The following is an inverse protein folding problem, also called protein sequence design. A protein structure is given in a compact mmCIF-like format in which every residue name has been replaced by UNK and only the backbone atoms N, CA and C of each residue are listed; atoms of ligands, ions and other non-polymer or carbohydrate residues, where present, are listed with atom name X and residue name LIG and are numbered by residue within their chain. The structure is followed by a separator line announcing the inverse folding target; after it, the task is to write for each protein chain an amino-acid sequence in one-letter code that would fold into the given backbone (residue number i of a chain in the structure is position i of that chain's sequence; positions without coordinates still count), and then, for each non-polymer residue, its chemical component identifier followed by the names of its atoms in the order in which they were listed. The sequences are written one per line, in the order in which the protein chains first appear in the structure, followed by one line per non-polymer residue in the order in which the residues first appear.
data_IF_092393033756
#
_entry.id   IF_092393033756
#
_cell.length_a   1.000
_cell.length_b   1.000
_cell.length_c   1.000
_cell.angle_alpha   90.00
_cell.angle_beta   90.00
_cell.angle_gamma   90.00
#
_symmetry.space_group_name_H-M   'P 1'
#
loop_
_entity.id
_entity.type
_entity.pdbx_description
1 polymer ?
#
# COMPACT_ATOMS: atom_id res chain seq x y z
N UNK A 1 -40.05 13.94 35.93
CA UNK A 1 -39.77 14.64 34.60
C UNK A 1 -37.87 14.46 34.71
N UNK A 2 -37.50 13.74 33.61
CA UNK A 2 -36.13 13.59 33.13
C UNK A 2 -35.30 14.57 32.92
N UNK A 3 -34.49 14.82 33.44
CA UNK A 3 -33.70 15.97 33.49
C UNK A 3 -32.61 15.96 32.37
N UNK A 4 -32.93 16.76 31.04
CA UNK A 4 -32.50 16.96 30.02
C UNK A 4 -31.12 17.51 30.12
N UNK A 5 -30.26 18.13 30.91
CA UNK A 5 -29.48 18.78 30.82
C UNK A 5 -27.85 18.24 31.24
N UNK A 6 -27.77 16.93 31.13
CA UNK A 6 -26.94 15.78 31.65
C UNK A 6 -25.92 15.48 30.13
N UNK A 7 -26.64 15.49 29.20
CA UNK A 7 -26.11 14.88 27.82
C UNK A 7 -25.25 15.96 27.14
N UNK A 8 -25.54 17.18 27.56
CA UNK A 8 -24.39 18.13 26.47
C UNK A 8 -23.19 18.36 27.46
N UNK A 9 -23.08 18.18 28.35
CA UNK A 9 -21.58 17.95 29.28
C UNK A 9 -20.96 17.05 28.88
N UNK A 10 -21.46 15.94 28.90
CA UNK A 10 -20.56 14.35 29.05
C UNK A 10 -20.28 14.82 27.49
N UNK A 11 -21.06 15.06 26.66
CA UNK A 11 -20.38 15.20 25.30
C UNK A 11 -19.20 15.96 24.93
N UNK A 12 -19.06 17.44 25.85
CA UNK A 12 -17.90 18.29 25.80
C UNK A 12 -16.65 17.85 25.92
N UNK A 13 -16.46 16.83 26.97
CA UNK A 13 -15.66 16.10 28.28
C UNK A 13 -15.07 15.52 27.08
N UNK A 14 -15.68 14.31 26.41
CA UNK A 14 -15.82 13.83 25.39
C UNK A 14 -14.73 14.68 24.05
N UNK A 15 -15.35 15.38 23.49
CA UNK A 15 -14.58 15.60 22.12
C UNK A 15 -12.76 16.58 23.34
N UNK A 16 -12.89 17.18 23.91
CA UNK A 16 -11.69 17.36 24.59
C UNK A 16 -10.37 16.32 24.66
N UNK A 17 -11.03 14.79 24.83
CA UNK A 17 -10.60 14.12 24.48
C UNK A 17 -9.82 13.95 23.21
N UNK A 18 -10.35 13.96 22.32
CA UNK A 18 -9.99 14.42 20.67
C UNK A 18 -8.36 15.82 20.69
N UNK A 19 -8.77 16.84 21.72
CA UNK A 19 -7.97 17.95 21.39
C UNK A 19 -6.13 17.15 20.88
N UNK A 20 -5.83 18.57 20.23
CA UNK A 20 -4.25 18.19 20.32
C UNK A 20 -3.17 18.22 21.40
N UNK A 21 -4.00 19.32 22.24
CA UNK A 21 -2.84 19.38 23.48
C UNK A 21 -3.17 18.18 24.55
N UNK A 22 -2.03 18.19 25.19
CA UNK A 22 -2.10 17.17 26.12
C UNK A 22 -3.27 18.12 27.14
N UNK A 23 -4.44 17.38 28.01
CA UNK A 23 -4.34 15.89 27.68
C UNK A 23 -5.50 15.28 26.63
N UNK A 24 -5.85 15.68 25.91
CA UNK A 24 -6.18 14.87 24.67
C UNK A 24 -5.05 14.34 23.23
N UNK A 25 -5.89 13.50 22.95
CA UNK A 25 -4.97 12.42 22.30
C UNK A 25 -5.02 12.90 20.83
N UNK A 26 -5.86 14.14 20.63
CA UNK A 26 -6.07 13.76 18.78
C UNK A 26 -4.29 14.45 18.36
N UNK A 27 -3.30 14.78 19.16
CA UNK A 27 -1.85 15.19 18.54
C UNK A 27 -1.12 13.43 18.19
N UNK A 28 -1.60 12.59 19.15
CA UNK A 28 -1.02 11.51 19.15
C UNK A 28 -1.65 10.73 17.64
N UNK A 29 -2.91 11.27 17.57
CA UNK A 29 -3.82 10.14 16.31
C UNK A 29 -3.08 10.67 14.94
N UNK A 30 -3.02 12.13 15.21
CA UNK A 30 -2.11 13.20 13.76
C UNK A 30 -0.94 12.16 13.54
N UNK A 31 0.16 11.84 14.68
CA UNK A 31 1.09 11.23 14.54
C UNK A 31 0.71 9.82 14.26
N UNK A 32 0.55 9.21 14.65
CA UNK A 32 0.14 7.74 14.36
C UNK A 32 -0.57 7.57 12.86
N UNK A 33 -1.27 8.68 12.20
CA UNK A 33 -1.52 8.74 10.96
C UNK A 33 -0.31 9.30 10.28
N UNK A 34 0.39 9.80 10.43
CA UNK A 34 1.96 10.51 9.64
C UNK A 34 2.74 8.96 9.56
N UNK A 35 3.12 7.99 10.60
CA UNK A 35 3.40 6.93 10.42
C UNK A 35 3.12 6.06 9.30
N UNK A 36 1.29 5.72 9.84
CA UNK A 36 0.40 4.86 8.36
C UNK A 36 0.55 5.61 7.12
N UNK A 37 0.78 6.72 6.72
CA UNK A 37 1.29 7.49 5.42
C UNK A 37 2.44 7.39 5.31
N UNK A 38 3.44 7.32 6.04
CA UNK A 38 4.90 7.04 5.61
C UNK A 38 4.92 5.65 4.93
N UNK A 39 4.76 4.72 5.72
CA UNK A 39 4.50 3.38 5.58
C UNK A 39 4.01 3.08 3.90
N UNK A 40 2.84 3.60 4.27
CA UNK A 40 1.82 2.87 3.05
C UNK A 40 2.78 3.85 1.66
N UNK A 41 3.03 4.84 2.05
CA UNK A 41 4.19 5.56 0.70
C UNK A 41 5.25 4.88 0.32
N UNK A 42 5.98 4.50 1.67
CA UNK A 42 7.14 3.77 1.56
C UNK A 42 7.09 2.12 0.85
N UNK A 43 6.02 1.44 1.44
CA UNK A 43 5.51 0.19 0.74
C UNK A 43 4.94 -0.15 -0.28
N UNK A 44 4.18 1.31 -0.73
CA UNK A 44 3.92 1.28 -2.18
C UNK A 44 4.83 1.03 -3.09
N UNK A 45 5.64 1.98 -3.02
CA UNK A 45 6.92 2.48 -3.71
C UNK A 45 8.01 1.41 -4.12
N UNK A 46 8.05 0.88 -3.06
CA UNK A 46 9.10 -0.32 -2.87
C UNK A 46 8.16 -2.02 -3.78
N UNK A 47 6.58 -1.75 -3.56
CA UNK A 47 5.93 -2.38 -4.02
C UNK A 47 5.83 -2.21 -5.50
N UNK A 48 6.18 -1.17 -6.28
CA UNK A 48 5.94 -1.18 -7.46
C UNK A 48 7.23 -1.13 -8.02
N UNK A 49 8.50 -1.06 -7.13
CA UNK A 49 9.81 -1.58 -7.89
C UNK A 49 9.44 -3.43 -7.89
N UNK A 50 9.34 -3.99 -7.22
CA UNK A 50 9.37 -5.18 -7.04
C UNK A 50 8.55 -5.78 -8.18
N UNK A 51 7.13 -5.48 -7.88
CA UNK A 51 6.22 -5.59 -9.37
C UNK A 51 6.56 -5.32 -10.49
N UNK A 52 7.63 -4.40 -11.07
CA UNK A 52 7.98 -4.03 -12.17
C UNK A 52 8.66 -4.84 -12.30
N UNK A 53 9.86 -5.55 -11.75
CA UNK A 53 10.84 -6.32 -11.97
C UNK A 53 10.08 -7.87 -11.87
N UNK A 54 8.68 -7.65 -11.09
CA UNK A 54 8.78 -9.34 -11.26
C UNK A 54 7.64 -9.33 -12.43
N UNK A 55 6.94 -8.24 -12.68
CA UNK A 55 6.33 -8.34 -14.03
C UNK A 55 6.98 -8.40 -15.35
N UNK A 56 8.43 -8.03 -15.43
CA UNK A 56 9.08 -8.17 -16.41
C UNK A 56 9.79 -9.54 -16.55
N UNK A 57 10.03 -10.13 -15.39
CA UNK A 57 10.72 -11.48 -15.17
C UNK A 57 9.77 -12.91 -15.42
N UNK A 58 8.30 -12.44 -15.12
CA UNK A 58 7.08 -13.37 -16.06
C UNK A 58 7.12 -13.45 -17.44
N UNK A 59 7.00 -12.07 -18.12
CA UNK A 59 6.97 -12.00 -19.34
C UNK A 59 7.73 -12.11 -20.64
N UNK A 60 8.83 -12.07 -19.87
CA UNK A 60 10.33 -11.63 -20.52
C UNK A 60 11.17 -12.64 -20.32
N UNK A 61 11.37 -12.85 -19.43
CA UNK A 61 12.03 -14.34 -18.60
C UNK A 61 12.25 -15.65 -18.95
N UNK A 62 13.28 -16.25 -18.67
CA UNK A 62 13.53 -17.62 -18.63
C UNK A 62 12.48 -18.25 -18.20
N UNK A 63 12.11 -19.97 -18.12
CA UNK A 63 11.53 -20.23 -17.53
C UNK A 63 11.67 -20.40 -16.41
N UNK A 64 13.17 -20.75 -15.57
CA UNK A 64 13.22 -20.27 -14.29
C UNK A 64 13.29 -19.35 -13.68
N UNK A 65 12.85 -17.76 -13.93
CA UNK A 65 12.81 -16.81 -13.73
C UNK A 65 10.97 -16.54 -13.39
N UNK A 66 10.61 -16.88 -14.22
CA UNK A 66 9.46 -16.95 -14.60
C UNK A 66 8.72 -18.08 -13.30
N UNK A 67 9.11 -18.90 -13.59
CA UNK A 67 8.51 -20.20 -12.29
C UNK A 67 9.11 -19.66 -10.88
N UNK A 68 10.17 -18.79 -10.46
CA UNK A 68 10.18 -18.12 -9.07
C UNK A 68 9.07 -16.91 -9.11
N UNK A 69 8.94 -16.15 -9.86
CA UNK A 69 8.35 -14.83 -9.57
C UNK A 69 6.14 -15.71 -9.75
N UNK A 70 6.43 -16.64 -10.68
CA UNK A 70 4.97 -17.45 -10.36
C UNK A 70 5.07 -17.86 -8.68
N UNK A 71 5.51 -18.87 -8.24
CA UNK A 71 6.04 -19.47 -6.76
C UNK A 71 5.40 -18.12 -5.58
N UNK A 72 6.26 -17.16 -5.92
CA UNK A 72 6.36 -15.92 -5.32
C UNK A 72 4.95 -15.09 -5.34
N UNK A 73 4.62 -14.83 -6.41
CA UNK A 73 3.20 -14.25 -6.64
C UNK A 73 1.80 -15.19 -5.97
N UNK A 74 2.29 -16.41 -6.17
CA UNK A 74 1.01 -17.51 -5.96
C UNK A 74 1.06 -17.37 -4.34
N UNK A 75 2.51 -17.70 -3.86
CA UNK A 75 2.43 -17.70 -2.59
C UNK A 75 1.95 -16.10 -1.59
N UNK A 76 2.41 -15.50 -2.26
CA UNK A 76 1.78 -14.32 -1.26
C UNK A 76 0.75 -13.60 -1.76
N UNK A 77 -0.04 -13.99 -2.50
CA UNK A 77 -1.25 -13.54 -2.43
C UNK A 77 -2.30 -14.76 -2.09
N UNK A 78 -2.25 -16.00 -1.85
CA UNK A 78 -2.98 -17.09 -1.54
C UNK A 78 -3.00 -16.99 -0.05
N UNK A 79 -1.32 -16.65 1.04
CA UNK A 79 -1.68 -16.44 2.14
C UNK A 79 -2.49 -15.11 2.93
N UNK A 80 -3.64 -15.20 4.15
CA UNK A 80 -3.89 -13.80 4.55
C UNK A 80 -2.37 -13.07 5.11
N UNK A 81 -3.01 -11.47 4.55
CA UNK A 81 -1.90 -10.59 5.03
C UNK A 81 -1.51 -10.42 6.05
N UNK A 82 -2.26 -10.89 7.36
CA UNK A 82 -1.77 -10.39 8.49
C UNK A 82 -0.99 -11.81 9.13
N UNK A 83 -1.05 -13.08 8.69
CA UNK A 83 -0.18 -14.12 9.02
C UNK A 83 1.33 -14.09 8.01
N UNK A 84 1.23 -12.97 7.13
CA UNK A 84 2.54 -13.15 6.16
C UNK A 84 2.79 -12.16 7.02
N UNK A 85 2.53 -11.02 7.59
CA UNK A 85 3.34 -9.74 8.15
C UNK A 85 3.76 -10.04 9.13
N UNK A 86 3.32 -11.05 9.71
CA UNK A 86 4.03 -11.96 11.10
C UNK A 86 4.85 -12.58 11.24
N UNK A 87 5.00 -13.06 10.20
CA UNK A 87 6.15 -14.23 9.52
C UNK A 87 7.19 -13.61 9.29
N UNK A 88 6.77 -12.35 8.29
CA UNK A 88 8.34 -11.37 7.74
C UNK A 88 8.59 -10.64 8.75
N UNK A 89 8.34 -10.14 9.76
CA UNK A 89 8.46 -8.98 10.53
C UNK A 89 9.32 -10.07 11.90
N UNK A 90 8.91 -11.41 12.16
CA UNK A 90 9.57 -11.37 13.68
C UNK A 90 10.62 -12.71 12.60
N UNK A 91 10.23 -13.52 11.73
CA UNK A 91 11.06 -14.39 11.16
C UNK A 91 12.02 -13.81 10.24
N UNK A 92 11.67 -12.49 9.60
CA UNK A 92 12.59 -11.82 8.84
C UNK A 92 13.58 -11.46 9.46
N UNK A 93 13.23 -10.59 10.52
CA UNK A 93 14.10 -10.05 11.23
C UNK A 93 15.51 -10.62 12.20
N UNK A 94 14.73 -12.15 12.56
CA UNK A 94 15.56 -12.79 13.34
C UNK A 94 16.56 -13.25 11.28
N UNK A 95 16.28 -13.71 10.59
CA UNK A 95 17.02 -14.16 9.78
C UNK A 95 17.81 -12.95 9.44
N UNK A 96 17.65 -12.24 8.79
CA UNK A 96 18.90 -10.80 8.88
C UNK A 96 19.65 -11.20 9.75
N UNK A 97 19.55 -10.37 11.14
CA UNK A 97 20.29 -10.48 12.20
C UNK A 97 21.52 -12.00 12.15
N UNK A 98 20.40 -13.23 11.88
CA UNK A 98 21.13 -14.33 12.28
C UNK A 98 22.38 -14.48 10.71
N UNK A 99 22.12 -13.93 9.80
CA UNK A 99 23.28 -13.86 8.64
C UNK A 99 24.11 -12.77 8.87
N UNK A 100 23.85 -11.94 9.24
CA UNK A 100 24.59 -10.57 9.92
C UNK A 100 25.61 -11.31 10.86
N UNK A 101 25.02 -11.98 11.58
CA UNK A 101 25.82 -12.39 12.79
C UNK A 101 27.07 -13.48 11.86
N UNK A 102 26.70 -14.56 10.99
CA UNK A 102 27.59 -15.80 10.59
C UNK A 102 28.36 -14.50 9.80
N UNK A 103 28.38 -13.48 9.37
CA UNK A 103 29.14 -12.56 8.58
C UNK A 103 30.06 -12.20 9.72
N UNK A 104 29.76 -12.14 10.79
CA UNK A 104 30.77 -11.57 11.95
C UNK A 104 30.25 -9.97 12.09
N UNK A 105 28.95 -9.53 11.70
CA UNK A 105 28.63 -8.18 12.34
C UNK A 105 27.21 -8.68 13.66
N UNK A 106 27.52 -7.61 14.59
CA UNK A 106 26.62 -7.44 15.73
C UNK A 106 25.58 -7.21 15.28
N UNK A 107 24.35 -7.71 15.99
CA UNK A 107 22.75 -7.58 15.52
C UNK A 107 22.41 -6.21 14.99
N UNK A 108 21.62 -5.65 14.25
CA UNK A 108 21.35 -4.82 13.91
C UNK A 108 19.46 -4.00 14.37
N UNK A 109 19.20 -3.33 15.16
CA UNK A 109 17.88 -3.03 15.57
C UNK A 109 17.15 -2.56 14.35
N UNK A 110 16.50 -3.28 13.83
CA UNK A 110 15.55 -2.57 12.60
C UNK A 110 14.81 -2.04 12.80
N UNK A 111 14.51 -0.40 12.91
CA UNK A 111 13.77 0.30 12.93
C UNK A 111 11.56 -0.33 12.45
N UNK A 112 11.14 0.01 13.55
CA UNK A 112 9.70 -0.79 13.06
C UNK A 112 9.75 0.04 12.09
N UNK A 113 9.65 1.01 11.42
CA UNK A 113 9.03 1.96 10.33
C UNK A 113 9.86 1.56 9.24
N UNK A 114 11.20 0.97 8.91
CA UNK A 114 11.95 0.14 7.94
C UNK A 114 11.18 -1.45 7.43
N UNK A 115 11.19 -1.87 8.98
CA UNK A 115 10.53 -2.87 8.91
C UNK A 115 9.11 -3.45 8.30
N UNK A 116 8.15 -2.40 8.82
CA UNK A 116 6.58 -2.34 8.08
C UNK A 116 7.18 -1.86 6.49
N UNK A 117 7.61 -1.00 6.61
CA UNK A 117 7.88 -0.42 4.80
C UNK A 117 8.60 -1.92 3.82
N UNK A 118 9.66 -2.52 4.45
CA UNK A 118 9.67 -4.05 3.61
C UNK A 118 8.87 -5.09 3.40
N UNK A 119 8.11 -5.50 4.45
CA UNK A 119 7.19 -6.27 5.00
C UNK A 119 6.00 -6.16 4.13
N UNK A 120 5.66 -5.23 4.24
CA UNK A 120 4.22 -4.88 3.49
C UNK A 120 4.99 -3.88 2.03
N UNK A 121 5.77 -3.66 1.72
CA UNK A 121 6.44 -3.55 0.78
C UNK A 121 6.75 -4.81 -0.22
N UNK A 122 7.29 -5.88 0.22
CA UNK A 122 7.40 -6.96 0.20
C UNK A 122 5.61 -7.84 -0.44
N UNK A 123 4.98 -7.85 0.51
CA UNK A 123 3.68 -8.55 0.05
C UNK A 123 2.66 -7.32 -0.96
N UNK A 124 2.75 -6.10 -1.24
CA UNK A 124 2.44 -5.27 -1.99
C UNK A 124 3.15 -5.78 -3.28
N UNK A 125 4.31 -5.94 -3.35
CA UNK A 125 5.03 -6.50 -4.53
C UNK A 125 4.94 -7.89 -5.42
N UNK A 126 3.71 -8.93 -5.16
CA UNK A 126 3.65 -10.03 -5.19
C UNK A 126 2.12 -9.36 -6.60
N UNK A 127 1.54 -7.79 -5.34
CA UNK A 127 0.25 -8.19 -5.94
C UNK A 127 0.47 -6.81 -7.20
N UNK A 128 1.25 -5.63 -6.88
CA UNK A 128 1.88 -5.20 -8.06
C UNK A 128 2.19 -5.74 -9.45
N UNK A 129 3.13 -7.01 -9.26
CA UNK A 129 3.76 -7.81 -10.20
C UNK A 129 2.47 -8.43 -11.24
N UNK A 130 1.33 -8.54 -10.36
CA UNK A 130 0.21 -9.01 -11.59
C UNK A 130 -0.36 -8.44 -12.14
N UNK A 131 -0.82 -7.16 -11.61
CA UNK A 131 -1.31 -5.81 -11.93
C UNK A 131 -0.86 -5.22 -12.61
N UNK A 132 0.55 -5.06 -12.96
CA UNK A 132 1.52 -4.89 -14.04
C UNK A 132 1.81 -6.10 -15.13
N UNK A 133 1.82 -6.86 -14.75
CA UNK A 133 1.41 -8.16 -16.14
C UNK A 133 0.29 -8.16 -16.54
N UNK A 134 -0.75 -8.00 -15.95
CA UNK A 134 -1.83 -7.89 -16.72
C UNK A 134 -2.25 -6.48 -17.41
N UNK A 135 -2.05 -5.75 -16.80
CA UNK A 135 -1.76 -4.47 -17.53
C UNK A 135 -0.81 -4.07 -19.12
N UNK A 136 0.20 -4.65 -19.04
CA UNK A 136 1.48 -5.33 -20.31
C UNK A 136 0.27 -5.97 -21.19
N UNK A 137 -0.68 -7.12 -21.01
CA UNK A 137 -0.88 -8.63 -21.27
C UNK A 137 -2.27 -7.99 -22.57
N UNK A 138 -2.97 -6.61 -21.75
CA UNK A 138 -3.91 -5.72 -22.22
C UNK A 138 -3.15 -4.68 -23.67
N UNK A 139 -2.49 -4.87 -23.89
CA UNK A 139 -2.17 -3.55 -25.19
C UNK A 139 -2.25 -5.18 -26.13
N UNK A 140 -2.87 -3.85 -27.69
CA UNK A 140 -2.92 -5.07 -28.48
C UNK A 140 -1.70 -5.17 -29.15
N UNK A 141 -1.69 -6.53 -29.52
CA UNK A 141 -0.28 -7.43 -30.48
C UNK A 141 0.01 -6.70 -31.43
N UNK A 142 -1.14 -5.92 -32.57
CA UNK A 142 -0.55 -5.28 -33.63
C UNK A 142 -0.23 -4.57 -33.58
N UNK A 143 0.09 -3.47 -32.13
CA UNK A 143 0.49 -2.47 -31.64
C UNK A 143 2.35 -2.51 -31.86
N UNK A 144 2.42 -3.52 -31.27
CA UNK A 144 3.81 -4.38 -30.82
C UNK A 144 4.47 -4.37 -32.09
N UNK A 145 3.43 -5.19 -32.92
CA UNK A 145 3.83 -5.89 -34.14
C UNK A 145 4.34 -5.12 -35.34
N UNK A 146 3.32 -3.61 -35.15
CA UNK A 146 4.04 -2.83 -36.23
C UNK A 146 5.14 -2.29 -35.83
N UNK A 147 5.23 -1.91 -34.26
CA UNK A 147 6.88 -1.18 -33.71
C UNK A 147 8.03 -1.89 -34.05
N UNK A 148 8.08 -3.64 -34.11
CA UNK A 148 8.89 -4.47 -34.67
C UNK A 148 9.03 -3.81 -36.38
N UNK A 149 7.93 -4.11 -36.92
CA UNK A 149 8.39 -3.74 -38.34
C UNK A 149 8.53 -2.51 -39.01
N UNK A 150 8.53 -1.77 -38.67
CA UNK A 150 8.91 0.12 -38.52
C UNK A 150 10.40 -0.11 -38.01
N UNK A 151 11.31 -0.80 -37.26
CA UNK A 151 12.66 -1.01 -37.22
C UNK A 151 12.97 -0.57 -35.18
N UNK A 152 11.82 -0.65 -34.56
CA UNK A 152 11.98 -0.16 -33.08
C UNK A 152 12.69 -0.75 -32.32
N UNK A 153 13.76 -0.33 -31.78
CA UNK A 153 14.49 -0.82 -30.66
C UNK A 153 13.84 -0.97 -29.58
N UNK A 154 14.40 -2.23 -28.48
CA UNK A 154 13.17 -2.77 -27.68
C UNK A 154 13.15 -1.78 -26.31
N UNK A 155 13.97 -0.63 -26.06
CA UNK A 155 13.36 0.08 -25.44
C UNK A 155 13.11 1.40 -26.29
N UNK A 156 13.34 1.84 -27.42
CA UNK A 156 12.10 2.45 -28.18
C UNK A 156 10.92 2.69 -28.46
N UNK A 157 10.83 0.82 -28.23
CA UNK A 157 9.22 0.51 -27.96
C UNK A 157 8.66 0.98 -26.60
N UNK A 158 9.80 -0.18 -26.00
CA UNK A 158 8.80 -0.02 -24.28
C UNK A 158 8.82 1.55 -24.07
N UNK A 159 9.46 2.80 -24.31
CA UNK A 159 8.99 4.12 -24.20
C UNK A 159 8.24 4.61 -24.57
N UNK A 160 7.95 4.40 -26.09
CA UNK A 160 7.38 5.25 -26.40
C UNK A 160 5.83 4.18 -27.08
N UNK A 161 5.83 3.43 -26.83
CA UNK A 161 4.51 2.22 -27.41
C UNK A 161 3.97 1.73 -25.71
N UNK A 162 4.86 0.74 -25.50
CA UNK A 162 4.51 -0.55 -24.53
C UNK A 162 4.54 0.44 -22.88
N UNK A 163 4.58 1.44 -22.58
CA UNK A 163 4.85 2.27 -20.96
C UNK A 163 3.60 3.29 -21.33
N UNK A 164 3.42 4.13 -22.47
CA UNK A 164 2.09 5.00 -22.43
C UNK A 164 0.84 4.13 -22.74
N UNK A 165 1.21 2.67 -23.27
CA UNK A 165 -0.13 2.35 -23.98
C UNK A 165 -0.88 1.00 -22.26
N UNK A 166 0.46 0.96 -21.80
CA UNK A 166 0.07 0.04 -20.33
C UNK A 166 -0.88 1.04 -19.53
N UNK A 167 0.10 2.42 -19.71
CA UNK A 167 -0.31 3.46 -18.32
C UNK A 167 -1.92 3.08 -17.90
N UNK A 168 -2.94 3.12 -18.75
CA UNK A 168 -4.70 3.39 -19.01
C UNK A 168 -4.99 2.09 -18.23
N UNK A 169 -4.42 1.17 -18.63
CA UNK A 169 -4.97 -0.60 -18.06
C UNK A 169 -4.19 -0.44 -16.79
N UNK A 170 -2.85 -0.18 -16.32
CA UNK A 170 -2.62 -0.11 -14.79
C UNK A 170 -2.91 0.21 -13.60
N UNK A 171 -3.28 1.70 -14.27
CA UNK A 171 -3.33 2.85 -13.14
C UNK A 171 -4.95 2.18 -12.29
N UNK A 172 -5.79 1.73 -12.64
CA UNK A 172 -7.02 1.53 -11.82
C UNK A 172 -6.17 0.24 -11.04
N UNK A 173 -5.59 -0.22 -11.38
CA UNK A 173 -5.44 -1.76 -10.34
C UNK A 173 -3.94 -1.29 -9.27
N UNK A 174 -3.27 -0.47 -9.80
CA UNK A 174 -2.08 0.35 -8.62
C UNK A 174 -3.01 1.16 -7.61
N UNK A 175 -3.66 2.20 -8.35
CA UNK A 175 -4.68 3.07 -7.47
C UNK A 175 -5.55 2.43 -6.15
N UNK A 176 -6.20 1.17 -6.54
CA UNK A 176 -6.56 0.14 -5.83
C UNK A 176 -5.64 -0.17 -4.82
N UNK A 177 -4.46 -0.89 -5.67
CA UNK A 177 -3.48 -1.20 -4.38
C UNK A 177 -2.67 -0.26 -3.26
N UNK A 178 -2.96 1.14 -3.94
CA UNK A 178 -2.06 2.03 -3.25
C UNK A 178 -3.54 1.86 -1.79
N UNK A 179 -4.80 2.10 -2.43
CA UNK A 179 -5.81 2.33 -1.08
C UNK A 179 -6.26 1.21 0.13
N UNK A 180 -5.49 -0.42 -0.44
CA UNK A 180 -5.54 -1.66 0.41
C UNK A 180 -4.01 -1.18 0.72
N UNK A 181 -3.13 -1.07 0.64
CA UNK A 181 -1.91 -0.83 1.28
C UNK A 181 -1.48 0.37 2.82
N UNK A 182 -2.76 1.72 2.16
CA UNK A 182 -2.95 2.55 3.48
C UNK A 182 -3.75 1.75 4.53
N UNK A 183 -4.84 0.32 3.97
CA UNK A 183 -5.52 -0.14 5.08
C UNK A 183 -4.69 -0.81 5.81
N UNK A 184 -3.64 -1.45 5.10
CA UNK A 184 -2.82 -2.66 5.41
C UNK A 184 -1.93 -1.97 7.00
N UNK A 185 -1.34 -0.92 6.85
CA UNK A 185 -0.84 -0.43 7.73
C UNK A 185 -1.48 -0.88 9.15
N UNK A 186 -2.69 -0.61 9.18
CA UNK A 186 -3.42 -0.62 10.75
C UNK A 186 -3.14 -2.49 10.83
N UNK A 187 -2.91 -3.31 9.64
CA UNK A 187 -2.25 -4.94 10.51
C UNK A 187 -0.86 -4.66 11.41
N UNK A 188 -0.07 -3.52 11.16
CA UNK A 188 1.20 -3.32 11.76
C UNK A 188 0.98 -3.44 13.08
N UNK A 189 -0.78 -2.62 13.96
CA UNK A 189 -0.63 -2.75 15.05
C UNK A 189 -0.33 -3.93 15.93
N UNK A 190 -0.80 -5.19 15.09
CA UNK A 190 -0.64 -6.36 15.81
C UNK A 190 0.97 -6.56 16.33
N UNK A 191 1.66 -6.31 15.51
CA UNK A 191 2.97 -6.59 15.24
C UNK A 191 3.75 -5.16 16.83
N UNK A 192 2.49 -4.18 16.91
CA UNK A 192 3.37 -3.39 18.37
C UNK A 192 3.99 -2.15 17.61
N UNK A 193 4.05 -2.06 16.30
CA UNK A 193 4.21 -0.79 15.97
C UNK A 193 3.35 0.34 15.79
N UNK A 194 3.52 1.39 16.47
CA UNK A 194 3.28 2.85 16.74
C UNK A 194 2.24 3.70 15.48
N UNK A 195 1.35 3.00 14.62
CA UNK A 195 0.52 3.44 13.18
C UNK A 195 -0.51 3.77 14.54
N UNK A 196 -1.44 4.76 13.55
CA UNK A 196 -3.04 5.33 13.76
C UNK A 196 -3.74 3.88 14.46
N UNK A 197 -4.21 2.86 14.09
CA UNK A 197 -4.93 1.88 15.10
C UNK A 197 -4.14 1.48 16.09
N UNK A 198 -2.82 1.09 16.50
CA UNK A 198 -2.39 1.73 17.33
C UNK A 198 -2.74 2.37 18.16
N UNK A 199 -2.26 3.88 17.97
CA UNK A 199 -2.41 4.69 18.94
C UNK A 199 -4.10 4.55 19.30
N UNK A 200 -4.54 4.73 18.24
CA UNK A 200 -6.02 4.76 18.92
C UNK A 200 -6.35 3.58 19.83
N UNK A 201 -5.93 2.55 19.63
CA UNK A 201 -6.34 1.33 21.01
C UNK A 201 -5.71 1.91 21.82
N UNK A 202 -4.56 2.30 22.26
CA UNK A 202 -4.28 2.97 23.05
C UNK A 202 -4.76 4.54 24.24
N UNK A 203 -5.08 5.20 23.12
CA UNK A 203 -6.07 6.43 23.62
C UNK A 203 -7.60 6.07 24.26
N UNK A 204 -8.08 4.71 22.94
CA UNK A 204 -9.37 4.05 23.81
C UNK A 204 -9.30 3.31 25.29
N UNK A 205 -7.49 2.20 25.22
CA UNK A 205 -7.61 1.97 26.51
C UNK A 205 -7.34 2.30 27.20
N UNK A 206 -6.89 3.51 27.85
CA UNK A 206 -6.34 4.63 28.71
C UNK A 206 -7.86 5.28 29.44
N UNK A 207 -9.10 5.91 28.34
CA UNK A 207 -10.08 6.76 28.45
C UNK A 207 -10.75 6.16 28.64
N UNK A 208 -11.33 4.94 27.84
CA UNK A 208 -12.45 3.96 28.15
C UNK A 208 -13.38 4.45 26.85
N UNK A 209 -13.16 5.40 26.15
CA UNK A 209 -13.60 6.31 25.68
C UNK A 209 -13.60 5.19 23.66
N UNK A 210 -13.46 4.24 23.87
CA UNK A 210 -13.61 3.69 22.63
C UNK A 210 -14.26 3.37 21.05
N UNK A 211 -15.22 4.13 21.48
CA UNK A 211 -16.29 4.19 20.41
C UNK A 211 -16.00 5.23 19.30
N UNK A 212 -15.43 6.81 20.54
CA UNK A 212 -15.40 7.82 19.94
C UNK A 212 -13.58 7.56 19.35
N UNK A 213 -12.51 7.15 20.01
CA UNK A 213 -11.43 6.81 19.18
C UNK A 213 -11.89 6.14 17.88
N UNK A 214 -12.26 4.64 17.66
CA UNK A 214 -12.43 4.43 16.69
C UNK A 214 -12.81 5.05 15.77
N UNK A 215 -14.29 5.79 16.08
CA UNK A 215 -15.14 6.74 14.49
C UNK A 215 -13.97 7.24 14.40
N UNK A 216 -13.53 8.13 14.93
CA UNK A 216 -12.39 9.40 14.87
C UNK A 216 -11.22 8.80 14.20
N UNK A 217 -10.77 7.66 14.25
CA UNK A 217 -9.52 6.73 13.49
C UNK A 217 -10.54 6.43 12.35
N UNK A 218 -11.76 5.78 12.13
CA UNK A 218 -12.02 5.57 10.58
C UNK A 218 -12.63 7.11 10.00
N UNK A 219 -12.94 8.42 10.30
CA UNK A 219 -12.49 9.23 9.79
C UNK A 219 -11.64 9.43 8.91
N UNK A 220 -10.60 9.46 10.04
CA UNK A 220 -9.09 9.94 9.45
C UNK A 220 -9.01 8.61 8.16
N UNK A 221 -9.06 7.49 7.99
CA UNK A 221 -8.61 7.15 7.26
C UNK A 221 -9.81 7.07 6.12
N UNK A 222 -11.01 7.40 6.38
CA UNK A 222 -11.80 7.66 5.28
C UNK A 222 -11.02 9.00 4.74
N UNK A 223 -10.83 10.30 5.18
CA UNK A 223 -10.45 11.49 4.75
C UNK A 223 -9.38 11.02 3.58
N UNK A 224 -8.61 10.28 4.19
CA UNK A 224 -6.79 9.85 3.46
C UNK A 224 -7.37 9.50 2.22
N UNK A 225 -8.63 8.47 1.92
CA UNK A 225 -9.09 7.45 1.58
C UNK A 225 -9.68 8.70 0.17
N UNK A 226 -10.62 9.26 0.16
CA UNK A 226 -11.22 10.31 -0.18
C UNK A 226 -10.36 11.38 -0.71
N UNK A 227 -9.53 11.94 -0.33
CA UNK A 227 -8.68 12.53 -1.24
C UNK A 227 -7.57 11.89 -1.82
N UNK A 228 -7.12 10.65 -1.97
CA UNK A 228 -6.79 9.56 -2.73
C UNK A 228 -6.96 9.65 -3.91
N UNK A 229 -8.66 9.42 -3.65
CA UNK A 229 -9.51 9.08 -5.20
C UNK A 229 -9.71 10.49 -5.56
N UNK A 230 -9.44 11.71 -5.15
CA UNK A 230 -9.87 12.68 -6.33
C UNK A 230 -8.05 12.91 -7.04
N UNK A 231 -7.16 12.87 -6.29
CA UNK A 231 -5.90 12.57 -7.13
C UNK A 231 -5.46 11.56 -8.06
N UNK A 232 -6.12 10.16 -7.73
CA UNK A 232 -5.96 8.83 -8.57
C UNK A 232 -6.68 9.29 -9.53
N UNK A 233 -7.99 10.06 -9.85
CA UNK A 233 -9.10 10.07 -10.76
C UNK A 233 -8.33 11.11 -11.56
N UNK A 234 -7.46 12.05 -10.82
CA UNK A 234 -7.13 13.05 -12.16
C UNK A 234 -5.67 12.66 -12.53
N UNK A 235 -5.13 11.31 -12.15
CA UNK A 235 -3.81 10.91 -13.00
C UNK A 235 -4.44 9.58 -13.80
N UNK A 236 -5.35 9.37 -13.34
CA UNK A 236 -6.37 8.43 -14.58
C UNK A 236 -7.02 9.07 -15.68
N UNK A 237 -7.52 10.13 -15.35
CA UNK A 237 -7.90 11.17 -16.59
C UNK A 237 -6.92 11.51 -17.54
N UNK A 238 -5.57 11.67 -17.01
CA UNK A 238 -4.36 12.01 -17.11
C UNK A 238 -3.86 11.25 -18.77
N UNK A 239 -3.62 10.25 -17.64
CA UNK A 239 -3.32 9.13 -19.03
C UNK A 239 -4.22 8.37 -19.61
N UNK A 240 -5.35 7.98 -19.84
CA UNK A 240 -6.45 8.07 -20.64
C UNK A 240 -6.69 8.93 -21.57
N UNK A 241 -5.71 10.30 -21.71
CA UNK A 241 -6.11 11.05 -22.90
C UNK A 241 -5.85 10.57 -24.31
N UNK A 242 -4.82 9.65 -24.50
CA UNK A 242 -4.58 9.16 -25.74
C UNK A 242 -5.15 7.93 -25.98
N UNK A 243 -6.41 7.39 -25.59
CA UNK A 243 -7.27 5.95 -25.48
C UNK A 243 -8.82 6.94 -27.00
N UNK A 244 -9.07 6.44 -27.61
CA UNK A 244 -10.45 6.43 -28.21
C UNK A 244 -11.02 6.58 -27.02
N UNK A 245 -12.20 7.42 -27.11
CA UNK A 245 -13.36 7.43 -25.93
C UNK A 245 -14.33 6.45 -26.53
N UNK A 246 -15.02 5.61 -25.71
CA UNK A 246 -15.46 4.22 -25.62
C UNK A 246 -16.69 4.33 -26.11
N UNK A 247 -17.42 5.79 -26.58
CA UNK A 247 -18.69 5.93 -27.32
C UNK A 247 -18.34 5.79 -28.88
N UNK A 248 -17.03 5.49 -29.47
CA UNK A 248 -16.31 5.99 -30.95
C UNK A 248 -16.64 3.74 -31.54
N UNK A 249 -16.82 2.94 -30.37
CA UNK A 249 -16.02 1.66 -30.60
C UNK A 249 -17.56 0.78 -30.76
N UNK A 250 -19.10 1.68 -30.74
CA UNK A 250 -20.36 0.79 -31.14
C UNK A 250 -20.81 1.63 -32.12
#
# INVERSE_FOLDING_TARGET
MADASIAPAAIAGMFDLLSPNPPGWGGNLLRGLLNSLQIALGAFGMGLLIGTVGAYGKLYGGPLVRDIAAIYTTIVRAVPELVLILLLYYAGTDMINRVLEGLGYQRVDISGLVAGIVVLGFVQGAYATEVLRGAIKAIPQGEIEAARAYGMSPVMMMRRITLPAMLPHALPGLANLWLISTKDTALLAVVGFSELTLVTRQAAGTTKAYFLFFIAAGILYLAITLFSNVILAKVEQWARRGMPSVKEAR
#
